data_IF_493629037438
#
_entry.id   IF_493629037438
#
_cell.length_a   1.000
_cell.length_b   1.000
_cell.length_c   1.000
_cell.angle_alpha   90.00
_cell.angle_beta   90.00
_cell.angle_gamma   90.00
#
_symmetry.space_group_name_H-M   'P 1'
#
loop_
_entity.id
_entity.type
_entity.pdbx_description
1 polymer ?
#
# COMPACT_ATOMS: atom_id res chain seq x y z
N UNK A 1 6.87 12.72 79.85
CA UNK A 1 8.06 13.97 79.07
C UNK A 1 7.73 13.37 77.49
N UNK A 2 6.80 13.96 77.00
CA UNK A 2 6.16 13.45 76.09
C UNK A 2 6.91 14.64 74.97
N UNK A 3 7.76 13.33 74.28
CA UNK A 3 8.29 13.66 72.48
C UNK A 3 7.43 13.24 71.73
N UNK A 4 6.59 14.36 71.27
CA UNK A 4 5.85 14.39 69.97
C UNK A 4 6.73 14.71 68.64
N UNK A 5 6.22 14.32 67.58
CA UNK A 5 6.47 14.86 66.14
C UNK A 5 7.99 15.03 65.63
N UNK A 6 7.95 14.00 64.60
CA UNK A 6 8.65 14.32 63.70
C UNK A 6 8.44 13.85 62.27
N UNK A 7 6.93 14.65 61.76
CA UNK A 7 6.55 13.80 60.29
C UNK A 7 7.51 14.22 59.60
N UNK A 8 8.58 13.57 58.53
CA UNK A 8 9.63 13.65 57.64
C UNK A 8 8.84 13.36 56.35
N UNK A 9 7.96 14.33 55.63
CA UNK A 9 7.15 14.22 54.16
C UNK A 9 8.35 13.71 53.39
N UNK A 10 8.97 13.41 52.79
CA UNK A 10 9.46 12.81 51.90
C UNK A 10 9.16 11.92 50.33
N UNK A 11 8.20 13.52 50.28
CA UNK A 11 7.88 13.44 48.75
C UNK A 11 8.67 13.37 47.48
N UNK A 12 9.05 12.34 47.25
CA UNK A 12 10.11 11.35 45.79
C UNK A 12 9.28 11.84 44.32
N UNK A 13 9.38 13.04 44.71
CA UNK A 13 8.59 13.57 43.25
C UNK A 13 10.13 12.67 41.86
N UNK A 14 9.50 11.29 41.76
CA UNK A 14 9.80 10.54 40.68
C UNK A 14 9.18 11.49 39.39
N UNK A 15 9.84 12.21 38.55
CA UNK A 15 9.58 12.87 37.31
C UNK A 15 9.85 11.39 36.40
N UNK A 16 8.98 10.82 36.09
CA UNK A 16 9.23 9.81 35.11
C UNK A 16 9.52 10.25 34.13
N UNK A 17 10.46 10.12 33.30
CA UNK A 17 11.08 10.95 32.13
C UNK A 17 10.43 9.52 31.26
N UNK A 18 9.64 9.99 30.61
CA UNK A 18 8.82 9.48 29.57
C UNK A 18 9.61 9.59 28.58
N UNK A 19 10.73 8.02 28.01
CA UNK A 19 11.83 8.09 27.23
C UNK A 19 10.38 8.12 25.92
N UNK A 20 10.89 9.32 24.57
CA UNK A 20 10.51 9.20 23.48
C UNK A 20 9.96 7.90 23.12
N UNK A 21 8.53 7.22 22.90
CA UNK A 21 8.10 6.51 22.16
C UNK A 21 8.44 6.44 20.84
N UNK A 22 9.20 5.66 20.13
CA UNK A 22 9.43 5.96 19.02
C UNK A 22 8.39 5.12 18.35
N UNK A 23 7.12 5.18 17.52
CA UNK A 23 6.60 4.85 16.96
C UNK A 23 7.32 3.46 16.24
N UNK A 24 6.61 2.21 16.19
CA UNK A 24 7.59 1.33 15.07
C UNK A 24 7.28 0.92 13.93
N UNK A 25 8.33 1.50 13.46
CA UNK A 25 8.67 1.52 11.81
C UNK A 25 8.24 0.52 11.10
N UNK A 26 7.11 0.38 10.31
CA UNK A 26 6.14 -0.44 9.35
C UNK A 26 7.22 -0.93 8.00
N UNK A 27 8.04 -1.88 7.84
CA UNK A 27 8.03 -2.34 6.40
C UNK A 27 6.74 -2.81 5.46
N UNK A 28 6.69 -2.23 4.46
CA UNK A 28 5.57 -2.67 3.63
C UNK A 28 5.60 -3.35 2.33
N UNK A 29 5.48 -4.68 2.26
CA UNK A 29 6.23 -5.67 1.24
C UNK A 29 5.18 -4.95 -0.15
N UNK A 30 5.98 -4.70 -1.13
CA UNK A 30 5.73 -4.22 -2.41
C UNK A 30 5.63 -5.04 -3.46
N UNK A 31 4.87 -6.16 -3.94
CA UNK A 31 5.18 -6.90 -5.23
C UNK A 31 4.69 -6.56 -6.45
N UNK A 32 5.71 -6.83 -7.74
CA UNK A 32 4.96 -6.89 -9.15
C UNK A 32 5.62 -7.88 -10.01
N UNK A 33 5.14 -8.03 -10.84
CA UNK A 33 5.83 -8.83 -12.41
C UNK A 33 6.81 -8.20 -13.08
N UNK A 34 6.81 -7.13 -12.92
CA UNK A 34 7.86 -6.45 -14.16
C UNK A 34 9.17 -6.49 -13.33
N UNK A 35 10.49 -6.21 -14.43
CA UNK A 35 11.88 -6.45 -13.70
C UNK A 35 12.34 -4.79 -12.83
N UNK A 36 13.04 -5.35 -11.84
CA UNK A 36 13.55 -3.60 -11.74
C UNK A 36 13.70 -2.55 -12.62
N UNK A 37 14.46 -2.74 -13.52
CA UNK A 37 14.61 -1.85 -14.61
C UNK A 37 13.06 -1.16 -15.60
N UNK A 38 12.16 -1.74 -15.07
CA UNK A 38 10.86 -1.28 -15.94
C UNK A 38 10.28 0.33 -15.34
N UNK A 39 10.03 1.05 -16.29
CA UNK A 39 9.44 2.48 -15.64
C UNK A 39 8.90 2.39 -15.05
N UNK A 40 7.58 1.66 -15.12
CA UNK A 40 6.61 1.66 -13.46
C UNK A 40 7.08 1.24 -12.57
N UNK A 41 8.70 0.72 -12.33
CA UNK A 41 8.90 0.80 -10.97
C UNK A 41 9.72 1.94 -10.74
N UNK A 42 10.91 2.13 -11.62
CA UNK A 42 11.30 3.66 -11.42
C UNK A 42 11.37 4.28 -11.11
N UNK A 43 9.74 4.34 -12.26
CA UNK A 43 9.44 5.92 -12.31
C UNK A 43 8.35 6.24 -11.23
N UNK A 44 7.22 5.03 -10.99
CA UNK A 44 6.05 4.99 -10.19
C UNK A 44 6.04 4.97 -9.09
N UNK A 45 6.70 3.33 -8.55
CA UNK A 45 6.68 2.97 -7.38
C UNK A 45 7.63 3.37 -6.36
N UNK A 46 8.75 3.31 -6.72
CA UNK A 46 10.24 3.96 -5.93
C UNK A 46 10.01 5.30 -5.68
N UNK A 47 9.30 6.38 -6.57
CA UNK A 47 8.85 7.91 -5.79
C UNK A 47 7.91 7.72 -5.05
N UNK A 48 6.75 7.08 -5.59
CA UNK A 48 5.35 6.69 -4.49
C UNK A 48 6.52 6.02 -2.95
N UNK A 49 6.69 5.38 -2.80
CA UNK A 49 7.28 4.37 -1.75
C UNK A 49 8.21 5.61 -1.24
N UNK A 50 8.72 6.46 -1.75
CA UNK A 50 9.60 7.27 -1.29
C UNK A 50 8.59 8.55 -0.57
N UNK A 51 7.78 9.04 -1.39
CA UNK A 51 6.61 10.07 -0.39
C UNK A 51 6.18 9.18 0.43
N UNK A 52 5.62 7.94 0.69
CA UNK A 52 5.00 7.25 1.90
C UNK A 52 5.82 7.55 2.93
N UNK A 53 7.20 7.26 2.83
CA UNK A 53 8.32 7.01 4.07
C UNK A 53 8.69 8.76 4.04
N UNK A 54 8.11 9.70 3.35
CA UNK A 54 8.60 10.76 3.73
C UNK A 54 6.81 11.55 4.45
N UNK A 55 5.88 11.28 3.86
CA UNK A 55 4.91 12.01 4.29
C UNK A 55 4.27 11.38 5.67
N UNK A 56 4.82 10.63 6.13
CA UNK A 56 4.68 9.43 7.35
C UNK A 56 5.60 9.43 8.54
N UNK A 57 6.65 10.38 7.88
CA UNK A 57 7.75 10.31 9.35
C UNK A 57 8.97 9.45 9.17
N UNK A 58 8.62 8.50 8.29
CA UNK A 58 10.20 7.41 8.23
C UNK A 58 8.95 6.36 9.06
N UNK A 59 7.86 6.13 9.35
CA UNK A 59 7.28 5.38 9.99
C UNK A 59 6.91 3.96 9.25
N UNK A 60 6.60 4.50 8.03
CA UNK A 60 6.03 3.52 6.79
C UNK A 60 7.09 3.27 6.15
N UNK A 61 7.63 2.17 5.30
CA UNK A 61 8.43 1.90 4.24
C UNK A 61 8.14 0.96 3.26
N UNK A 62 8.25 1.13 2.30
CA UNK A 62 8.26 0.60 1.46
C UNK A 62 9.24 -0.93 1.21
N UNK A 63 9.35 -1.79 0.97
CA UNK A 63 10.53 -3.07 0.33
C UNK A 63 9.60 -3.82 -1.04
N UNK A 64 10.27 -3.42 -2.10
CA UNK A 64 10.14 -3.68 -3.37
C UNK A 64 10.18 -5.02 -3.83
N UNK A 65 9.59 -6.10 -4.47
CA UNK A 65 9.76 -7.05 -4.37
C UNK A 65 9.71 -6.78 -6.41
N UNK A 66 10.29 -7.16 -6.82
CA UNK A 66 9.75 -6.96 -8.80
C UNK A 66 10.25 -8.30 -9.04
N UNK A 67 9.84 -8.86 -10.56
CA UNK A 67 10.02 -10.08 -11.10
C UNK A 67 9.93 -11.24 -10.28
N UNK A 68 8.72 -11.10 -9.23
CA UNK A 68 7.89 -12.34 -8.97
C UNK A 68 8.79 -12.99 -7.76
N UNK A 69 9.68 -11.81 -7.26
CA UNK A 69 11.02 -12.56 -6.21
C UNK A 69 9.72 -12.82 -4.40
N UNK A 70 9.01 -12.95 -4.37
CA UNK A 70 7.90 -13.64 -3.68
C UNK A 70 7.37 -14.77 -4.15
N UNK A 71 7.31 -15.13 -5.01
CA UNK A 71 7.28 -16.27 -5.53
C UNK A 71 5.76 -16.51 -6.27
N UNK A 72 5.39 -17.87 -7.12
CA UNK A 72 4.35 -17.54 -7.65
C UNK A 72 4.09 -16.93 -9.20
N UNK A 73 2.89 -16.63 -9.43
CA UNK A 73 2.47 -15.96 -11.07
C UNK A 73 1.91 -14.83 -10.93
N UNK A 74 1.77 -13.86 -11.75
CA UNK A 74 1.62 -12.95 -11.99
C UNK A 74 -0.21 -12.55 -12.22
N UNK A 75 -1.13 -13.81 -12.06
CA UNK A 75 -2.26 -13.80 -11.86
C UNK A 75 -2.90 -13.97 -10.20
N UNK A 76 -1.70 -14.58 -9.60
CA UNK A 76 -1.88 -14.96 -8.66
C UNK A 76 -1.73 -13.61 -7.11
N UNK A 77 -1.09 -12.68 -7.57
CA UNK A 77 -0.36 -11.22 -7.03
C UNK A 77 -1.37 -10.53 -5.97
N UNK A 78 -3.06 -10.64 -6.75
CA UNK A 78 -4.02 -10.18 -5.67
C UNK A 78 -4.18 -11.06 -4.82
N UNK A 79 -4.31 -12.05 -5.12
CA UNK A 79 -4.64 -13.22 -3.94
C UNK A 79 -3.31 -12.97 -3.15
N UNK A 80 -2.64 -12.99 -3.44
CA UNK A 80 -0.99 -12.91 -2.67
C UNK A 80 -1.38 -11.39 -1.26
N UNK A 81 -1.77 -10.16 -1.88
CA UNK A 81 -2.40 -9.42 -1.00
C UNK A 81 -3.26 -9.95 0.14
N UNK A 82 -4.64 -10.20 -0.12
CA UNK A 82 -5.79 -11.12 0.12
C UNK A 82 -5.17 -12.23 1.33
N UNK A 83 -4.19 -12.54 1.22
CA UNK A 83 -3.58 -13.59 1.96
C UNK A 83 -2.43 -13.08 3.01
N UNK A 84 -2.30 -11.71 2.83
CA UNK A 84 -1.27 -10.92 3.68
C UNK A 84 0.59 -11.45 3.10
N UNK A 85 0.74 -11.98 1.79
CA UNK A 85 2.27 -12.65 1.49
C UNK A 85 2.83 -11.23 1.31
N UNK A 86 2.14 -10.42 0.14
CA UNK A 86 2.20 -9.08 0.32
C UNK A 86 1.15 -8.39 0.78
N UNK A 87 2.27 -6.87 0.91
CA UNK A 87 0.84 -5.90 1.67
C UNK A 87 -0.28 -4.78 0.60
N UNK A 88 1.15 -4.91 -0.06
CA UNK A 88 0.82 -4.12 -1.69
C UNK A 88 1.29 -5.00 -2.57
N UNK A 89 0.02 -5.28 -3.78
CA UNK A 89 0.79 -5.42 -4.74
C UNK A 89 -0.10 -4.49 -6.18
N UNK A 90 1.37 -4.58 -7.29
CA UNK A 90 0.79 -3.61 -8.49
C UNK A 90 0.65 -5.17 -9.40
N UNK A 91 -0.77 -5.18 -10.51
CA UNK A 91 -0.76 -6.11 -10.83
C UNK A 91 -1.91 -5.82 -12.23
N UNK A 92 -2.20 -6.57 -12.72
CA UNK A 92 -3.43 -6.15 -13.93
C UNK A 92 -4.62 -7.39 -13.44
N UNK A 93 -5.93 -6.81 -12.98
CA UNK A 93 -7.29 -7.61 -12.69
C UNK A 93 -7.37 -8.86 -14.28
N UNK A 94 -7.59 -8.60 -15.00
CA UNK A 94 -7.51 -9.08 -16.17
C UNK A 94 -6.48 -10.91 -16.39
N UNK A 95 -5.53 -10.52 -15.90
CA UNK A 95 -4.79 -12.01 -15.65
C UNK A 95 -5.28 -12.80 -14.57
N UNK A 96 -6.51 -12.42 -14.05
CA UNK A 96 -7.34 -13.40 -13.54
C UNK A 96 -8.59 -13.67 -13.91
N UNK A 97 -9.14 -14.29 -15.36
CA UNK A 97 -10.27 -14.39 -15.60
C UNK A 97 -11.71 -14.37 -15.19
N UNK A 98 -12.56 -13.45 -15.30
CA UNK A 98 -13.76 -13.45 -14.79
C UNK A 98 -13.72 -13.20 -13.43
N UNK A 99 -12.72 -12.71 -12.91
CA UNK A 99 -12.56 -12.66 -11.33
C UNK A 99 -13.28 -11.16 -11.21
N UNK A 100 -12.62 -10.07 -12.07
CA UNK A 100 -12.73 -9.18 -12.18
C UNK A 100 -13.94 -8.05 -13.06
N UNK A 101 -14.51 -8.78 -13.19
CA UNK A 101 -15.45 -8.21 -14.49
C UNK A 101 -16.08 -6.65 -15.00
N UNK A 102 -16.00 -6.13 -13.63
CA UNK A 102 -16.40 -4.71 -14.05
C UNK A 102 -15.86 -4.03 -14.33
N UNK A 103 -14.42 -4.07 -14.23
CA UNK A 103 -13.01 -3.32 -14.57
C UNK A 103 -12.72 -3.65 -15.64
N UNK A 104 -12.90 -4.87 -16.55
CA UNK A 104 -12.41 -5.57 -17.97
C UNK A 104 -13.31 -4.53 -19.15
N UNK A 105 -14.34 -3.64 -18.84
CA UNK A 105 -14.80 -2.57 -19.69
C UNK A 105 -13.90 -1.81 -20.03
N UNK A 106 -12.63 -1.69 -20.00
CA UNK A 106 -11.62 -0.61 -19.89
C UNK A 106 -10.89 -1.55 -20.62
N UNK A 107 -10.84 -2.43 -20.61
CA UNK A 107 -9.62 -3.30 -21.75
C UNK A 107 -10.46 -3.76 -23.23
N UNK A 108 -11.37 -3.22 -23.18
CA UNK A 108 -12.14 -3.53 -24.64
C UNK A 108 -11.42 -2.17 -25.76
N UNK A 109 -11.76 -3.11 -26.85
CA UNK A 109 -11.22 -2.02 -28.38
C UNK A 109 -11.75 -0.40 -27.59
N UNK A 110 -11.08 0.51 -28.23
CA UNK A 110 -11.82 1.90 -28.46
C UNK A 110 -11.89 2.64 -26.91
N UNK A 111 -11.81 1.70 -25.84
CA UNK A 111 -12.06 2.52 -24.90
C UNK A 111 -11.40 3.58 -23.66
N UNK A 112 -10.29 3.32 -24.27
CA UNK A 112 -8.76 4.53 -23.97
C UNK A 112 -8.48 5.14 -24.80
N UNK A 113 -8.46 6.41 -24.87
CA UNK A 113 -7.75 7.87 -25.81
C UNK A 113 -6.43 8.13 -25.23
N UNK A 114 -6.15 8.18 -23.58
CA UNK A 114 -5.05 8.88 -23.14
C UNK A 114 -5.27 8.29 -21.79
N UNK A 115 -4.07 7.56 -21.20
CA UNK A 115 -3.85 7.58 -19.96
C UNK A 115 -4.35 8.20 -18.80
N UNK A 116 -3.86 9.13 -18.61
CA UNK A 116 -4.62 9.83 -17.39
C UNK A 116 -5.92 9.74 -17.26
N UNK A 117 -6.64 10.96 -18.68
CA UNK A 117 -8.00 10.75 -18.33
C UNK A 117 -8.54 9.19 -18.06
N UNK A 118 -8.17 8.42 -19.10
CA UNK A 118 -8.80 6.60 -18.93
C UNK A 118 -8.61 6.28 -17.32
N UNK A 119 -7.28 6.37 -17.00
CA UNK A 119 -6.73 6.02 -15.05
C UNK A 119 -7.90 6.55 -14.51
N UNK A 120 -8.42 8.21 -14.22
CA UNK A 120 -9.15 8.74 -13.78
C UNK A 120 -10.92 8.43 -13.86
N UNK A 121 -11.37 8.03 -15.08
CA UNK A 121 -12.33 7.14 -15.50
C UNK A 121 -12.61 5.85 -14.84
N UNK A 122 -11.43 5.26 -15.08
CA UNK A 122 -11.21 3.49 -14.25
C UNK A 122 -11.48 3.82 -12.63
N UNK A 123 -10.66 4.81 -12.19
CA UNK A 123 -10.79 5.00 -10.51
C UNK A 123 -12.39 5.46 -10.31
N UNK A 124 -13.34 6.20 -10.57
CA UNK A 124 -14.61 7.14 -10.38
C UNK A 124 -15.69 6.02 -11.17
N UNK A 125 -15.50 4.74 -12.17
CA UNK A 125 -16.25 3.82 -12.15
C UNK A 125 -15.53 2.84 -10.98
N UNK A 126 -14.72 2.37 -10.62
CA UNK A 126 -14.78 1.44 -9.48
C UNK A 126 -15.82 2.24 -8.35
N UNK A 127 -15.00 3.30 -8.18
CA UNK A 127 -15.81 3.94 -6.82
C UNK A 127 -17.48 3.84 -7.10
N UNK A 128 -18.18 3.77 -8.09
CA UNK A 128 -19.81 3.67 -7.94
C UNK A 128 -20.14 1.84 -8.81
N UNK A 129 -19.11 1.37 -9.28
CA UNK A 129 -19.70 0.33 -10.31
C UNK A 129 -18.64 -1.24 -9.75
N UNK A 130 -17.46 -0.97 -9.03
CA UNK A 130 -16.84 -1.92 -9.43
C UNK A 130 -16.59 -2.58 -7.60
N UNK A 131 -16.70 -1.92 -6.37
CA UNK A 131 -16.30 -2.21 -5.20
C UNK A 131 -16.74 -3.83 -4.62
N UNK A 132 -17.52 -4.39 -5.66
CA UNK A 132 -17.78 -5.69 -5.13
C UNK A 132 -17.15 -6.84 -5.15
N UNK A 133 -16.45 -7.13 -6.81
CA UNK A 133 -14.97 -7.04 -6.91
C UNK A 133 -14.00 -7.27 -6.38
N UNK A 134 -13.43 -6.46 -5.45
CA UNK A 134 -12.42 -6.14 -4.44
C UNK A 134 -12.40 -6.21 -3.08
N UNK A 135 -13.37 -6.67 -2.79
CA UNK A 135 -13.83 -6.67 -1.17
C UNK A 135 -12.47 -7.72 -0.20
N UNK A 136 -11.94 -8.45 -0.99
CA UNK A 136 -11.02 -9.27 -0.52
C UNK A 136 -10.08 -8.44 -0.07
N UNK A 137 -9.75 -6.85 -1.01
CA UNK A 137 -8.58 -6.27 -1.14
C UNK A 137 -9.02 -4.78 -0.81
N UNK A 138 -8.18 -4.03 -0.42
CA UNK A 138 -8.22 -2.34 -0.28
C UNK A 138 -7.58 -1.69 -1.37
N UNK A 139 -8.22 -1.39 -2.85
CA UNK A 139 -7.79 -0.75 -4.11
C UNK A 139 -7.36 0.68 -3.72
N UNK A 140 -5.94 0.72 -4.06
CA UNK A 140 -5.07 2.18 -3.77
C UNK A 140 -5.27 3.03 -4.96
N UNK A 141 -5.22 2.26 -5.93
CA UNK A 141 -5.30 3.18 -7.44
C UNK A 141 -5.48 2.37 -8.60
N UNK A 142 -6.68 3.05 -9.34
CA UNK A 142 -6.39 1.73 -10.66
C UNK A 142 -5.78 2.73 -12.17
N UNK A 143 -5.42 2.39 -12.82
CA UNK A 143 -4.71 3.45 -13.37
C UNK A 143 -5.22 1.90 -15.22
N UNK A 144 -4.25 2.55 -16.43
CA UNK A 144 -4.55 2.17 -17.57
C UNK A 144 -3.32 2.99 -18.44
N UNK A 145 -2.69 1.61 -18.93
CA UNK A 145 -1.39 2.27 -20.24
C UNK A 145 -1.89 2.77 -21.70
N UNK A 146 -1.62 3.63 -21.91
CA UNK A 146 -1.49 4.52 -23.48
C UNK A 146 -1.79 3.17 -24.49
N UNK A 147 -2.11 3.79 -25.11
CA UNK A 147 -2.41 2.68 -26.66
C UNK A 147 -1.30 1.71 -27.50
N UNK A 148 -1.02 0.78 -27.37
CA UNK A 148 0.47 0.51 -27.79
C UNK A 148 1.36 -0.14 -26.98
N UNK A 149 1.28 -0.10 -26.10
CA UNK A 149 2.44 -0.24 -24.36
C UNK A 149 1.92 -1.14 -23.67
#
# INVERSE_FOLDING_TARGET
>A
MKLKALIGLAAATATLFAAPVRAEEIVLKVAHFWPATALSQQKILEPWCAKIAAESDNRLKCQIFPAMQLGGTPAQLIQQAADGVADIVWTLPGYTAGRFPSVEVFELPFMTHNAEGASRAAWAYYEQFGQKDFESVKPLAFHVHDAGH
#
